data_IF_815715273672
#
_entry.id   IF_815715273672
#
_cell.length_a   1.000
_cell.length_b   1.000
_cell.length_c   1.000
_cell.angle_alpha   90.00
_cell.angle_beta   90.00
_cell.angle_gamma   90.00
#
_symmetry.space_group_name_H-M   'P 1'
#
loop_
_entity.id
_entity.type
_entity.pdbx_description
1 polymer ?
#
# COMPACT_ATOMS: atom_id res chain seq x y z
N UNK A 1 -0.29 23.58 1.40
CA UNK A 1 -0.21 22.26 0.89
C UNK A 1 -1.36 21.48 0.62
N UNK A 2 -1.87 20.34 1.76
CA UNK A 2 -2.33 19.62 2.03
C UNK A 2 -3.64 19.33 1.69
N UNK A 3 -4.64 20.63 1.70
CA UNK A 3 -6.03 20.96 1.03
C UNK A 3 -6.04 20.79 -0.45
N UNK A 4 -5.62 21.17 -0.91
CA UNK A 4 -5.02 21.36 -2.20
C UNK A 4 -5.19 20.27 -2.64
N UNK A 5 -4.22 19.30 -2.48
CA UNK A 5 -3.56 18.13 -3.18
C UNK A 5 -5.23 17.61 -3.15
N UNK A 6 -5.91 17.35 -1.73
CA UNK A 6 -7.09 16.05 -1.16
C UNK A 6 -8.04 16.67 -2.38
N UNK A 7 -8.52 18.22 -2.25
CA UNK A 7 -9.43 18.13 -3.35
C UNK A 7 -8.94 17.99 -5.02
N UNK A 8 -8.39 18.12 -5.64
CA UNK A 8 -7.69 17.66 -6.70
C UNK A 8 -7.41 16.75 -7.35
N UNK A 9 -7.16 15.53 -6.35
CA UNK A 9 -7.45 14.09 -5.65
C UNK A 9 -8.81 13.29 -5.56
N UNK A 10 -9.54 14.37 -5.33
CA UNK A 10 -10.99 13.95 -5.33
C UNK A 10 -11.70 14.34 -7.05
N UNK A 11 -11.43 15.23 -6.98
CA UNK A 11 -12.24 16.04 -8.54
C UNK A 11 -11.49 14.98 -9.40
N UNK A 12 -10.14 14.41 -9.49
CA UNK A 12 -9.50 13.50 -10.60
C UNK A 12 -10.18 12.22 -10.23
N UNK A 13 -10.25 11.63 -9.20
CA UNK A 13 -11.20 10.43 -9.23
C UNK A 13 -12.40 10.22 -9.49
N UNK A 14 -13.08 11.21 -9.17
CA UNK A 14 -14.42 11.35 -9.40
C UNK A 14 -14.68 11.67 -11.06
N UNK A 15 -13.59 12.01 -11.66
CA UNK A 15 -13.82 12.37 -13.39
C UNK A 15 -13.72 11.23 -13.62
N UNK A 16 -12.43 10.45 -13.25
CA UNK A 16 -12.04 9.03 -14.05
C UNK A 16 -12.37 7.98 -13.75
N UNK A 17 -13.00 7.54 -12.26
CA UNK A 17 -14.33 6.77 -12.08
C UNK A 17 -13.20 5.85 -11.38
N UNK A 18 -12.22 6.09 -10.21
CA UNK A 18 -11.42 5.37 -9.33
C UNK A 18 -11.10 5.58 -8.23
N UNK A 19 -10.71 4.81 -7.24
CA UNK A 19 -10.87 4.90 -5.80
C UNK A 19 -9.44 5.75 -5.48
N UNK A 20 -9.28 6.49 -4.08
CA UNK A 20 -8.04 7.24 -3.88
C UNK A 20 -7.82 6.60 -1.87
N UNK A 21 -7.07 6.98 -1.52
CA UNK A 21 -6.66 7.12 -0.48
C UNK A 21 -5.80 8.41 0.24
N UNK A 22 -6.29 8.66 1.04
CA UNK A 22 -5.83 9.73 2.31
C UNK A 22 -5.15 9.28 3.43
N UNK A 23 -3.59 9.64 3.46
CA UNK A 23 -2.84 9.22 4.35
C UNK A 23 -1.66 10.23 4.55
N UNK A 24 -0.73 10.00 5.44
CA UNK A 24 0.42 10.69 5.99
C UNK A 24 1.58 9.44 5.77
N UNK A 25 2.63 9.77 4.44
CA UNK A 25 3.85 8.64 3.94
C UNK A 25 4.75 9.76 5.29
N UNK A 26 5.54 8.58 5.79
CA UNK A 26 6.52 9.12 7.10
C UNK A 26 7.63 10.31 6.15
N UNK A 27 7.87 10.35 5.00
CA UNK A 27 8.61 10.72 3.82
C UNK A 27 8.49 11.54 4.28
N UNK A 28 7.25 12.29 4.56
CA UNK A 28 6.66 13.63 4.22
C UNK A 28 6.92 14.34 5.40
N UNK A 29 7.47 14.60 6.49
CA UNK A 29 7.48 15.00 7.76
C UNK A 29 9.58 15.20 8.25
N UNK A 30 9.38 16.24 8.55
CA UNK A 30 10.94 16.17 8.54
C UNK A 30 10.76 16.26 9.87
N UNK A 31 9.94 16.99 11.04
CA UNK A 31 9.99 17.15 12.43
C UNK A 31 8.94 16.34 13.33
N UNK A 32 8.94 15.93 14.59
CA UNK A 32 8.19 15.67 15.17
C UNK A 32 6.91 16.69 15.51
N UNK A 33 7.35 17.94 15.61
CA UNK A 33 6.45 18.98 15.77
C UNK A 33 5.13 18.90 14.51
N UNK A 34 5.57 18.23 13.57
CA UNK A 34 4.70 18.50 12.60
C UNK A 34 3.70 17.20 12.59
N UNK A 35 4.23 15.95 13.08
CA UNK A 35 3.13 15.14 13.36
C UNK A 35 1.49 15.52 13.68
N UNK A 36 1.55 16.38 14.75
CA UNK A 36 0.49 16.63 15.61
C UNK A 36 -0.68 17.25 14.58
N UNK A 37 -0.18 18.11 13.69
CA UNK A 37 -0.85 18.95 12.81
C UNK A 37 -1.25 18.37 11.68
N UNK A 38 -0.27 17.91 11.28
CA UNK A 38 -0.71 16.96 9.93
C UNK A 38 -1.71 15.58 10.54
N UNK A 39 -1.19 15.24 11.37
CA UNK A 39 -2.85 14.31 11.87
C UNK A 39 -4.18 14.87 12.13
N UNK A 40 -3.90 16.06 12.58
CA UNK A 40 -5.19 16.69 12.72
C UNK A 40 -5.72 17.22 11.44
N UNK A 41 -5.22 17.75 10.60
CA UNK A 41 -5.61 17.85 9.16
C UNK A 41 -6.43 16.69 8.15
N UNK A 42 -5.49 15.85 8.39
CA UNK A 42 -6.31 14.27 8.26
C UNK A 42 -7.52 13.74 8.21
N UNK A 43 -7.45 14.26 10.10
CA UNK A 43 -8.94 13.60 10.98
C UNK A 43 -9.63 14.43 10.25
N UNK A 44 -9.60 15.91 9.84
CA UNK A 44 -10.72 17.03 9.24
C UNK A 44 -11.34 16.14 7.81
N UNK A 45 -10.12 15.65 7.12
CA UNK A 45 -10.13 15.51 5.46
C UNK A 45 -10.84 14.03 5.52
N UNK A 46 -10.65 13.74 6.59
CA UNK A 46 -11.24 12.22 6.49
C UNK A 46 -12.90 12.16 6.79
N UNK A 47 -12.92 12.93 8.00
CA UNK A 47 -14.41 13.15 8.21
C UNK A 47 -15.04 13.97 7.16
N UNK A 48 -14.41 14.80 6.46
CA UNK A 48 -15.14 15.11 5.30
C UNK A 48 -15.53 14.78 4.27
N UNK A 49 -14.74 13.88 3.91
CA UNK A 49 -14.62 12.85 2.24
C UNK A 49 -15.29 11.31 3.02
N UNK A 50 -15.31 11.29 4.04
CA UNK A 50 -16.33 9.74 4.80
C UNK A 50 -17.68 9.23 3.66
N UNK A 51 -17.88 9.81 3.21
CA UNK A 51 -19.43 10.02 2.20
C UNK A 51 -18.79 9.70 1.21
N UNK A 52 -17.91 10.23 0.77
CA UNK A 52 -17.10 9.84 -1.05
C UNK A 52 -16.98 8.34 -1.38
N UNK A 53 -17.72 8.16 -2.10
CA UNK A 53 -17.63 6.65 -2.21
C UNK A 53 -16.17 6.53 -3.43
N UNK A 54 -15.29 7.72 -3.31
CA UNK A 54 -14.33 6.63 -3.98
C UNK A 54 -13.19 6.78 -3.13
N UNK A 55 -13.34 7.29 -2.05
CA UNK A 55 -12.76 7.20 -0.76
C UNK A 55 -12.42 5.88 -0.06
N UNK A 56 -11.08 4.63 -0.46
CA UNK A 56 -11.20 3.54 -0.37
C UNK A 56 -10.17 3.16 0.37
N UNK A 57 -9.77 4.04 1.27
CA UNK A 57 -8.53 3.71 2.00
C UNK A 57 -7.96 4.73 2.89
N UNK A 58 -7.37 4.03 4.21
CA UNK A 58 -6.17 5.24 4.76
C UNK A 58 -5.30 5.19 4.46
N UNK A 59 -4.21 5.90 4.04
CA UNK A 59 -2.93 5.28 2.90
C UNK A 59 -2.58 6.60 2.51
N UNK A 60 -1.04 6.25 1.81
CA UNK A 60 -0.23 5.24 2.46
C UNK A 60 0.61 5.55 3.79
N UNK A 61 0.53 4.36 4.39
CA UNK A 61 0.72 4.78 6.09
C UNK A 61 2.21 4.36 6.46
N UNK A 62 2.77 3.70 7.35
CA UNK A 62 3.55 3.26 7.65
C UNK A 62 5.17 4.00 8.62
N UNK A 63 5.71 3.19 8.35
CA UNK A 63 7.42 3.19 8.91
C UNK A 63 8.36 2.55 7.77
N UNK A 64 9.47 3.99 7.68
CA UNK A 64 10.67 3.82 6.58
C UNK A 64 11.49 4.21 7.64
N UNK A 65 12.45 3.01 7.61
CA UNK A 65 13.84 3.07 8.44
C UNK A 65 14.61 2.41 7.55
N UNK A 66 14.92 2.73 5.88
CA UNK A 66 15.96 3.38 5.29
C UNK A 66 17.10 4.59 5.55
N UNK A 67 17.80 3.90 6.08
CA UNK A 67 19.28 4.83 6.21
C UNK A 67 18.86 6.43 4.79
N UNK A 68 19.26 7.56 5.72
CA UNK A 68 19.04 8.56 5.09
C UNK A 68 17.89 9.04 4.21
N UNK A 69 16.58 8.49 4.19
CA UNK A 69 15.81 8.94 3.64
C UNK A 69 14.76 9.57 4.28
N UNK A 70 14.29 8.98 5.39
CA UNK A 70 13.74 9.83 6.49
C UNK A 70 13.93 10.34 7.74
N UNK A 71 13.69 11.42 7.63
CA UNK A 71 14.27 12.31 8.88
C UNK A 71 13.27 12.09 10.05
N UNK A 72 12.01 11.84 10.17
CA UNK A 72 11.51 11.22 11.52
C UNK A 72 12.35 10.49 12.23
N UNK A 73 12.44 10.60 13.55
CA UNK A 73 12.44 9.53 14.47
C UNK A 73 11.30 7.75 14.44
N UNK A 74 12.06 7.10 14.81
CA UNK A 74 11.11 5.67 15.02
C UNK A 74 10.42 6.31 15.90
N UNK A 75 10.46 6.27 17.27
CA UNK A 75 9.13 6.44 17.97
C UNK A 75 8.05 7.70 17.23
N UNK A 76 8.35 8.83 16.62
CA UNK A 76 7.49 9.45 15.82
C UNK A 76 7.22 8.86 14.92
N UNK A 77 7.73 8.18 14.11
CA UNK A 77 7.13 7.13 13.16
C UNK A 77 6.33 6.03 13.86
N UNK A 78 6.44 5.88 14.79
CA UNK A 78 5.35 4.78 15.50
C UNK A 78 4.59 5.37 15.91
N UNK A 79 4.06 6.80 16.89
CA UNK A 79 3.31 7.50 16.89
C UNK A 79 2.45 7.92 16.12
N UNK A 80 2.97 8.30 15.27
CA UNK A 80 2.12 9.11 13.37
C UNK A 80 1.61 7.47 13.50
N UNK A 81 2.36 6.33 13.06
CA UNK A 81 1.70 5.34 12.74
C UNK A 81 0.29 4.38 13.25
N UNK A 82 0.26 5.09 14.86
CA UNK A 82 -0.88 4.19 16.06
C UNK A 82 -1.92 5.22 15.53
N UNK A 83 -1.43 6.67 15.42
CA UNK A 83 -2.03 7.96 15.30
C UNK A 83 -3.58 7.28 13.92
N UNK A 84 -2.80 7.16 12.32
CA UNK A 84 -3.30 6.59 11.26
C UNK A 84 -3.82 5.68 11.64
N UNK A 85 -3.38 4.29 12.39
CA UNK A 85 -4.37 2.88 12.55
C UNK A 85 -5.72 3.60 13.14
N UNK A 86 -5.76 4.17 14.12
CA UNK A 86 -6.89 4.96 15.08
C UNK A 86 -7.90 5.66 14.09
N UNK A 87 -7.37 6.48 13.21
CA UNK A 87 -8.19 7.14 12.32
C UNK A 87 -9.09 6.27 11.31
N UNK A 88 -8.42 5.08 10.67
CA UNK A 88 -8.74 4.69 9.93
C UNK A 88 -10.19 3.42 10.45
N UNK A 89 -9.48 3.05 11.69
CA UNK A 89 -10.61 2.37 12.89
C UNK A 89 -12.06 2.67 12.80
N UNK A 90 -11.73 3.95 13.03
CA UNK A 90 -12.71 5.22 13.42
C UNK A 90 -13.75 5.50 12.04
N UNK A 91 -13.35 5.52 11.21
CA UNK A 91 -13.44 5.59 9.64
C UNK A 91 -14.33 4.31 8.97
N UNK A 92 -14.05 3.32 9.68
CA UNK A 92 -14.45 1.95 8.54
C UNK A 92 -13.56 1.72 7.67
N UNK A 93 -12.14 2.45 7.11
CA UNK A 93 -11.53 2.28 6.52
C UNK A 93 -10.40 1.12 6.13
N UNK A 94 -10.35 -0.11 4.99
CA UNK A 94 -9.31 -0.29 5.00
C UNK A 94 -7.57 0.76 5.37
N UNK A 95 -6.60 -0.03 5.12
CA UNK A 95 -5.26 0.37 5.12
C UNK A 95 -4.33 0.52 3.93
N UNK A 96 -3.34 0.98 3.55
CA UNK A 96 -2.46 0.61 2.61
C UNK A 96 -1.06 0.74 3.47
N UNK A 97 -0.42 -0.03 4.32
CA UNK A 97 0.82 0.24 4.60
C UNK A 97 2.01 -0.11 4.03
N UNK A 98 2.84 1.20 4.29
CA UNK A 98 4.43 1.31 3.84
C UNK A 98 5.03 0.28 4.98
N UNK A 99 6.14 -0.31 4.48
CA UNK A 99 6.89 -0.68 5.39
C UNK A 99 8.50 -1.07 4.99
N UNK A 100 9.28 -0.24 4.95
CA UNK A 100 10.71 -0.19 4.54
C UNK A 100 11.24 -0.30 5.35
N UNK A 101 12.14 -1.45 5.67
CA UNK A 101 12.81 -2.53 6.60
C UNK A 101 12.29 -2.23 8.25
N UNK A 102 11.02 -2.53 7.94
CA UNK A 102 10.45 -1.79 9.35
C UNK A 102 9.42 -3.09 9.67
N UNK A 103 9.44 -3.90 8.68
CA UNK A 103 8.17 -4.96 9.49
C UNK A 103 8.54 -5.55 11.15
N UNK A 104 9.42 -5.47 11.79
CA UNK A 104 9.58 -5.97 12.77
C UNK A 104 8.85 -4.88 13.54
N UNK A 105 8.41 -3.63 13.35
CA UNK A 105 7.63 -2.98 14.23
C UNK A 105 6.60 -2.77 13.68
N UNK A 106 6.00 -2.66 12.25
CA UNK A 106 4.53 -2.70 11.90
C UNK A 106 3.88 -3.88 12.28
N UNK A 107 4.03 -4.93 12.19
CA UNK A 107 3.46 -6.21 12.45
C UNK A 107 2.95 -6.44 14.06
N UNK A 108 3.58 -5.72 15.24
CA UNK A 108 3.05 -5.80 16.11
C UNK A 108 1.80 -4.59 16.34
N UNK A 109 2.01 -3.82 16.16
CA UNK A 109 0.93 -2.46 15.59
C UNK A 109 -0.41 -2.95 15.34
N UNK A 110 -0.29 -3.64 13.64
CA UNK A 110 -1.33 -3.93 13.15
C UNK A 110 -1.49 -5.50 13.47
N UNK A 111 -1.15 -6.19 14.27
CA UNK A 111 -1.12 -7.24 15.16
C UNK A 111 -2.68 -6.34 16.74
N UNK A 112 -2.29 -5.21 16.83
CA UNK A 112 -3.38 -4.73 18.18
C UNK A 112 -4.17 -3.97 17.38
N UNK A 113 -4.41 -3.54 16.65
CA UNK A 113 -4.98 -2.44 15.64
C UNK A 113 -6.41 -3.17 15.04
N UNK A 114 -7.50 -2.35 15.06
CA UNK A 114 -8.59 -3.11 14.16
C UNK A 114 -9.75 -2.96 12.90
N UNK A 115 -8.02 -2.63 12.14
CA UNK A 115 -8.13 -2.33 10.62
C UNK A 115 -7.99 -3.72 9.65
N UNK A 116 -7.95 -3.66 8.85
CA UNK A 116 -7.65 -4.54 7.77
C UNK A 116 -7.04 -3.67 7.09
N UNK A 117 -6.22 -4.69 5.73
CA UNK A 117 -5.63 -3.50 4.55
C UNK A 117 -5.00 -3.97 3.74
N UNK A 118 -3.76 -4.08 3.23
CA UNK A 118 -2.73 -4.25 2.70
C UNK A 118 -1.34 -3.45 2.85
N UNK A 119 -0.49 -4.58 2.99
CA UNK A 119 1.23 -4.41 3.09
C UNK A 119 1.63 -4.53 1.59
N UNK A 120 1.64 -2.65 1.43
CA UNK A 120 2.59 -2.64 0.13
C UNK A 120 3.59 -2.46 0.04
N UNK A 121 4.35 -3.15 -1.25
CA UNK A 121 5.35 -3.44 -2.09
C UNK A 121 6.54 -4.56 -0.64
N UNK A 122 5.04 -5.66 -0.37
CA UNK A 122 5.71 -6.80 0.35
C UNK A 122 6.83 -7.08 0.09
N UNK A 123 7.97 -7.13 1.36
CA UNK A 123 9.68 -7.62 0.95
C UNK A 123 10.06 -8.99 2.16
N UNK A 124 9.17 -9.11 3.13
CA UNK A 124 9.60 -9.84 4.23
C UNK A 124 9.81 -11.19 4.17
N UNK A 125 9.61 -12.19 5.08
CA UNK A 125 10.12 -13.48 5.17
C UNK A 125 8.43 -14.09 4.83
N UNK A 126 8.68 -15.70 4.32
CA UNK A 126 7.39 -16.34 4.80
C UNK A 126 6.50 -16.00 5.83
N UNK A 127 7.28 -16.39 7.58
CA UNK A 127 6.75 -16.40 8.43
C UNK A 127 6.00 -14.60 9.15
N UNK A 128 6.26 -13.43 8.02
CA UNK A 128 5.75 -12.66 8.66
C UNK A 128 4.80 -12.50 7.45
N UNK A 129 4.90 -12.56 6.38
CA UNK A 129 3.77 -13.01 5.26
C UNK A 129 2.36 -13.53 6.50
N UNK A 130 2.57 -14.71 6.76
CA UNK A 130 1.70 -15.68 7.61
C UNK A 130 0.83 -14.65 8.59
N UNK A 131 2.21 -13.80 9.76
CA UNK A 131 1.79 -12.99 10.43
C UNK A 131 0.44 -11.61 9.68
N UNK A 132 0.72 -11.36 9.19
CA UNK A 132 0.21 -10.23 8.48
C UNK A 132 -1.54 -10.76 7.66
N UNK A 133 -1.64 -12.66 7.10
CA UNK A 133 -2.50 -13.16 6.69
C UNK A 133 -2.91 -13.56 7.77
N UNK A 134 -2.49 -13.59 9.15
CA UNK A 134 -3.62 -13.90 10.39
C UNK A 134 -4.31 -12.99 10.83
N UNK A 135 -3.88 -11.79 10.37
CA UNK A 135 -4.84 -10.39 10.70
C UNK A 135 -5.54 -10.12 10.14
N UNK A 136 -5.74 -10.60 8.50
CA UNK A 136 -6.80 -10.49 7.71
C UNK A 136 -6.18 -9.37 6.49
N UNK A 137 -4.70 -9.28 6.61
CA UNK A 137 -3.95 -7.96 5.98
C UNK A 137 -3.64 -8.84 4.00
N UNK A 138 -3.97 -8.26 3.10
CA UNK A 138 -3.30 -9.13 2.08
C UNK A 138 -2.07 -8.17 1.49
N UNK A 139 -1.11 -8.60 1.05
CA UNK A 139 -0.05 -8.39 0.67
C UNK A 139 0.25 -8.22 -0.54
N UNK A 140 0.54 -6.71 -0.85
CA UNK A 140 0.97 -6.09 -1.95
C UNK A 140 2.32 -6.64 -2.89
N UNK A 141 2.24 -6.68 -3.88
CA UNK A 141 3.30 -7.20 -4.98
C UNK A 141 3.76 -6.37 -5.94
N UNK A 142 4.99 -5.73 -6.35
CA UNK A 142 5.03 -5.14 -7.46
C UNK A 142 6.21 -5.34 -8.37
N UNK A 143 6.59 -4.44 -9.00
CA UNK A 143 8.03 -4.90 -9.82
C UNK A 143 8.84 -5.61 -9.23
N UNK A 144 9.30 -5.44 -7.67
CA UNK A 144 10.34 -6.04 -7.46
C UNK A 144 9.96 -7.96 -7.72
N UNK A 145 8.79 -8.46 -8.36
CA UNK A 145 8.43 -9.30 -9.05
C UNK A 145 9.10 -9.73 -10.00
N UNK A 146 9.45 -8.73 -11.19
CA UNK A 146 10.07 -8.43 -12.28
C UNK A 146 11.35 -8.97 -12.56
N UNK A 147 12.29 -8.57 -11.58
CA UNK A 147 13.47 -9.24 -10.97
C UNK A 147 13.95 -10.46 -10.94
N UNK A 148 14.57 -11.03 -11.88
CA UNK A 148 14.74 -12.63 -11.66
C UNK A 148 15.70 -12.38 -10.42
N UNK A 149 17.08 -11.54 -9.90
CA UNK A 149 17.41 -11.65 -8.38
C UNK A 149 16.50 -11.38 -6.86
N UNK A 150 15.20 -10.87 -7.55
CA UNK A 150 14.30 -11.03 -6.61
C UNK A 150 13.76 -12.56 -5.43
N UNK A 151 14.94 -13.19 -6.07
CA UNK A 151 14.99 -14.95 -5.12
C UNK A 151 13.66 -15.02 -4.07
N UNK A 152 14.44 -14.38 -2.88
CA UNK A 152 13.22 -14.40 -1.46
C UNK A 152 12.01 -13.77 -2.24
N UNK A 153 11.97 -12.57 -2.30
CA UNK A 153 10.37 -12.24 -2.48
C UNK A 153 9.39 -12.96 -3.65
N UNK A 154 10.16 -13.46 -4.49
CA UNK A 154 9.62 -14.57 -5.70
C UNK A 154 9.43 -15.63 -5.21
N UNK A 155 10.09 -16.45 -3.95
CA UNK A 155 9.83 -17.94 -3.59
C UNK A 155 8.69 -17.66 -2.22
N UNK A 156 8.65 -16.29 -1.67
CA UNK A 156 7.36 -16.18 -0.62
C UNK A 156 6.13 -16.11 -1.17
N UNK A 157 6.09 -14.97 -2.78
CA UNK A 157 5.01 -14.98 -3.64
C UNK A 157 4.75 -16.37 -4.22
N UNK A 158 5.47 -17.40 -4.50
CA UNK A 158 4.58 -18.76 -4.82
C UNK A 158 3.93 -19.37 -4.11
N UNK A 159 4.91 -19.07 -2.90
CA UNK A 159 3.92 -20.15 -1.61
C UNK A 159 2.89 -19.46 -0.79
N UNK A 160 2.15 -18.48 -1.06
CA UNK A 160 1.29 -17.68 -0.96
C UNK A 160 0.10 -18.14 -1.34
N UNK A 161 -1.35 -18.36 -0.34
CA UNK A 161 -2.65 -18.92 -0.74
C UNK A 161 -2.86 -17.71 -2.02
N UNK A 162 -3.92 -17.90 -2.57
CA UNK A 162 -4.64 -17.80 -3.73
C UNK A 162 -5.55 -16.13 -3.30
N UNK A 163 -5.71 -16.03 -1.96
CA UNK A 163 -6.43 -14.69 -1.74
C UNK A 163 -5.69 -14.03 -0.69
N UNK A 164 -3.92 -14.73 -0.80
CA UNK A 164 -3.45 -13.95 -0.10
C UNK A 164 -2.65 -12.23 -0.91
N UNK A 165 -2.92 -12.01 -2.30
CA UNK A 165 -2.13 -11.08 -2.73
C UNK A 165 -3.04 -9.95 -3.45
N UNK A 166 -2.41 -9.24 -3.40
CA UNK A 166 -2.63 -7.77 -4.82
C UNK A 166 -1.50 -7.65 -5.22
N UNK A 167 -2.10 -7.10 -6.95
CA UNK A 167 -0.68 -6.51 -7.65
C UNK A 167 -0.73 -5.10 -7.90
N UNK A 168 0.40 -4.69 -7.57
CA UNK A 168 0.46 -3.04 -7.70
C UNK A 168 1.94 -2.15 -8.83
N UNK A 169 1.93 -1.20 -8.94
CA UNK A 169 3.21 -0.88 -10.08
C UNK A 169 3.60 0.43 -8.84
N UNK A 170 3.16 0.90 -7.67
CA UNK A 170 4.19 2.28 -7.09
C UNK A 170 4.86 3.27 -7.94
N UNK A 171 3.12 3.11 -9.04
CA UNK A 171 3.44 4.50 -9.58
C UNK A 171 3.51 5.73 -9.53
N UNK A 172 4.71 6.64 -9.46
CA UNK A 172 5.62 7.07 -10.24
C UNK A 172 7.17 6.19 -9.95
N UNK A 173 7.43 5.77 -8.93
CA UNK A 173 8.83 5.36 -8.23
C UNK A 173 9.11 4.05 -8.75
N UNK A 174 8.56 2.58 -8.53
CA UNK A 174 9.53 1.98 -8.97
C UNK A 174 8.92 1.06 -10.42
N UNK A 175 10.63 1.10 -11.48
CA UNK A 175 10.05 0.39 -12.63
C UNK A 175 10.07 -0.99 -12.65
N UNK A 176 9.63 -1.37 -13.41
CA UNK A 176 9.52 -3.13 -13.68
C UNK A 176 11.12 -3.42 -14.28
N UNK A 177 11.59 -4.26 -14.29
CA UNK A 177 12.76 -5.14 -14.85
C UNK A 177 13.14 -4.57 -16.50
N UNK A 178 11.89 -4.71 -17.15
CA UNK A 178 12.00 -4.71 -18.38
C UNK A 178 11.83 -2.61 -19.00
N UNK A 179 11.48 -1.91 -18.05
CA UNK A 179 10.95 -0.39 -18.05
C UNK A 179 12.66 0.00 -17.89
N UNK A 180 13.61 -0.40 -16.74
CA UNK A 180 14.47 -0.20 -16.16
C UNK A 180 15.71 -0.51 -17.69
N UNK A 181 15.55 -1.90 -18.58
CA UNK A 181 16.08 -2.08 -19.52
C UNK A 181 16.07 -1.27 -20.48
N UNK A 182 14.94 -0.59 -20.78
CA UNK A 182 14.75 0.55 -21.81
C UNK A 182 14.63 2.13 -20.99
N UNK A 183 15.85 1.75 -20.21
CA UNK A 183 16.04 3.67 -19.98
C UNK A 183 14.82 4.62 -19.34
N UNK A 184 13.86 3.72 -19.18
CA UNK A 184 12.52 4.46 -18.31
C UNK A 184 12.80 5.42 -17.38
N UNK A 185 12.42 6.57 -16.88
CA UNK A 185 13.08 7.03 -15.47
C UNK A 185 11.64 7.45 -14.56
N UNK A 186 10.31 6.98 -15.13
CA UNK A 186 8.90 6.99 -14.25
C UNK A 186 8.64 5.38 -14.98
N UNK A 187 7.98 5.03 -13.77
CA UNK A 187 6.86 3.88 -13.74
C UNK A 187 5.42 4.54 -14.02
N UNK A 188 4.96 3.54 -14.86
CA UNK A 188 3.21 4.14 -14.92
C UNK A 188 2.23 3.16 -14.59
N UNK A 189 1.18 3.14 -14.63
CA UNK A 189 -0.09 2.31 -13.84
C UNK A 189 0.14 1.19 -14.85
N UNK A 190 0.15 1.54 -16.45
CA UNK A 190 0.19 0.40 -17.32
C UNK A 190 1.12 -0.73 -17.02
N UNK A 191 2.28 -0.58 -16.46
CA UNK A 191 3.37 -1.21 -15.80
C UNK A 191 3.22 -2.51 -15.37
N UNK A 192 1.66 -2.59 -14.74
CA UNK A 192 1.15 -3.27 -14.21
C UNK A 192 1.32 -4.77 -14.22
N UNK A 193 1.16 -4.86 -16.03
CA UNK A 193 0.70 -5.73 -16.92
C UNK A 193 2.14 -6.93 -16.86
N UNK A 194 3.41 -5.87 -16.72
CA UNK A 194 4.37 -6.88 -17.18
C UNK A 194 4.55 -7.49 -15.04
N UNK A 195 4.02 -6.85 -14.27
CA UNK A 195 4.15 -7.31 -12.85
C UNK A 195 2.96 -8.96 -12.64
N UNK A 196 1.85 -8.86 -13.75
CA UNK A 196 0.87 -9.65 -13.77
C UNK A 196 1.43 -10.84 -14.40
N UNK A 197 1.90 -10.56 -15.73
CA UNK A 197 3.08 -11.49 -16.14
C UNK A 197 3.88 -12.61 -15.66
N UNK A 198 4.77 -11.44 -14.51
CA UNK A 198 5.54 -12.13 -13.65
C UNK A 198 4.79 -13.06 -12.71
N UNK A 199 3.84 -12.66 -11.98
CA UNK A 199 3.11 -13.11 -10.73
C UNK A 199 2.45 -14.65 -11.70
N UNK A 200 1.97 -14.86 -12.65
CA UNK A 200 1.35 -15.43 -13.39
C UNK A 200 2.38 -16.81 -13.60
N UNK A 201 3.48 -16.24 -14.36
CA UNK A 201 4.91 -17.17 -14.23
C UNK A 201 5.17 -17.69 -12.84
N UNK A 202 5.71 -16.85 -12.14
CA UNK A 202 5.97 -17.67 -10.84
C UNK A 202 4.82 -18.35 -10.24
N UNK A 203 3.74 -18.45 -10.61
CA UNK A 203 2.04 -19.93 -9.62
C UNK A 203 2.01 -20.30 -10.65
N UNK A 204 2.68 -20.35 -12.40
CA UNK A 204 2.23 -21.36 -13.41
C UNK A 204 0.93 -21.29 -13.50
N UNK A 205 0.28 -20.19 -13.08
CA UNK A 205 -1.24 -19.66 -13.86
C UNK A 205 -1.42 -19.47 -14.84
N UNK A 206 -2.45 -19.26 -15.80
CA UNK A 206 -3.02 -18.84 -17.03
C UNK A 206 -2.82 -16.77 -16.35
N UNK A 207 -2.77 -16.38 -17.42
CA UNK A 207 -2.40 -14.85 -17.59
C UNK A 207 -3.83 -13.84 -16.91
N UNK A 208 -5.35 -14.22 -17.47
CA UNK A 208 -6.39 -14.33 -17.11
C UNK A 208 -6.80 -14.29 -15.71
N UNK A 209 -6.24 -15.88 -15.40
CA UNK A 209 -6.88 -16.42 -14.14
C UNK A 209 -6.12 -15.86 -12.75
N UNK A 210 -4.98 -15.72 -12.83
CA UNK A 210 -3.66 -14.11 -12.50
C UNK A 210 -4.28 -12.99 -12.17
N UNK A 211 -4.85 -12.82 -13.14
CA UNK A 211 -5.89 -11.36 -13.25
C UNK A 211 -7.10 -11.00 -12.68
N UNK A 212 -7.83 -12.55 -12.69
CA UNK A 212 -9.03 -12.54 -11.76
C UNK A 212 -8.82 -12.28 -10.44
N UNK A 213 -7.91 -13.38 -9.93
CA UNK A 213 -7.28 -13.18 -8.22
C UNK A 213 -7.01 -12.23 -8.02
N UNK A 214 -5.91 -11.52 -8.47
CA UNK A 214 -5.27 -10.36 -7.82
C UNK A 214 -6.76 -9.10 -7.94
N UNK A 215 -7.53 -9.08 -9.15
CA UNK A 215 -8.82 -8.23 -9.05
C UNK A 215 -9.63 -8.22 -7.85
N UNK A 216 -10.04 -9.90 -7.62
CA UNK A 216 -10.86 -10.28 -6.46
C UNK A 216 -10.42 -9.74 -5.21
N UNK A 217 -9.28 -10.15 -5.22
CA UNK A 217 -8.50 -9.70 -3.82
C UNK A 217 -8.49 -8.17 -3.59
N UNK A 218 -8.36 -7.40 -4.44
CA UNK A 218 -8.04 -6.33 -4.03
C UNK A 218 -9.43 -5.80 -4.49
N UNK A 219 -10.41 -5.84 -4.61
CA UNK A 219 -12.04 -5.54 -4.19
C UNK A 219 -12.31 -6.30 -3.04
N UNK A 220 -12.11 -7.31 -2.82
CA UNK A 220 -12.04 -7.81 -0.81
C UNK A 220 -11.75 -6.88 -0.39
N UNK A 221 -10.33 -6.08 -0.25
CA UNK A 221 -10.07 -5.23 0.71
C UNK A 221 -10.70 -4.15 0.00
N UNK A 222 -11.19 -3.72 -0.72
CA UNK A 222 -11.36 -2.10 -1.29
C UNK A 222 -12.72 -2.29 -1.66
N UNK A 223 -13.36 -2.62 -0.70
CA UNK A 223 -14.67 -2.91 -0.80
C UNK A 223 -15.79 -1.59 -1.29
N UNK A 224 -15.42 -0.80 -1.25
CA UNK A 224 -15.84 0.59 -1.88
C UNK A 224 -15.51 0.92 -3.55
N UNK A 225 -14.93 -0.17 -3.80
CA UNK A 225 -14.61 0.23 -5.68
C UNK A 225 -15.61 -0.94 -5.85
N UNK A 226 -16.33 -1.34 -5.09
CA UNK A 226 -17.28 -2.02 -5.42
C UNK A 226 -18.63 -2.02 -6.17
N UNK A 227 -19.12 -0.35 -5.56
CA UNK A 227 -20.42 0.52 -5.42
C UNK A 227 -19.79 1.75 -6.69
N UNK A 228 -19.27 2.03 -6.75
CA UNK A 228 -18.64 3.23 -7.66
C UNK A 228 -18.87 3.00 -9.19
#
# INVERSE_FOLDING_TARGET
>A
GSEMCIRDRQRTACKLQFGYALGIHPLLLQTPEQVAQEVRSLEVAISETQKDPFLCAVGEIGIDLYPQVCALPLDSQLELFEHMLAIAAKAGLPVSVHSRKALQHVLPLLKHSAVTGVLHAFAGSYEQARQALAKGFKLGFGPSLTYPGSKRIREVFARLPEDAFVLETDAPFMLTANRRAQGAQIARAVDLIEVLEAAAQIRSLPLDEAATLSTHNALAVFARLQTS
#
